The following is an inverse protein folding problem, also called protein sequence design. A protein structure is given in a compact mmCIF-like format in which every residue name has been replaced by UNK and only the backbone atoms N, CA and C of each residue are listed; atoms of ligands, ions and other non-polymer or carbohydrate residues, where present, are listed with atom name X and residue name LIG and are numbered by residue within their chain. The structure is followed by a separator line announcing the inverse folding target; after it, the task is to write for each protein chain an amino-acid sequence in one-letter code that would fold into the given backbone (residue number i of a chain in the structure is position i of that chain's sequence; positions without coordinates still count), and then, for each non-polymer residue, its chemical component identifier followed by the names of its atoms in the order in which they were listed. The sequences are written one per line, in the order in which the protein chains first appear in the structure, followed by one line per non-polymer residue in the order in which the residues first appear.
data_IF_828509031411
#
_entry.id   IF_828509031411
#
_cell.length_a   1.000
_cell.length_b   1.000
_cell.length_c   1.000
_cell.angle_alpha   90.00
_cell.angle_beta   90.00
_cell.angle_gamma   90.00
#
_symmetry.space_group_name_H-M   'P 1'
#
loop_
_entity.id
_entity.type
_entity.pdbx_description
1 polymer ?
#
# COMPACT_ATOMS: atom_id res chain seq x y z
N UNK A 1 -12.90 -5.89 1.49
CA UNK A 1 -11.96 -5.29 0.17
C UNK A 1 -10.85 -4.94 1.11
N UNK A 2 -9.88 -4.90 0.10
CA UNK A 2 -8.14 -5.22 1.01
C UNK A 2 -7.85 -4.38 1.31
N UNK A 3 -8.10 -2.62 0.68
CA UNK A 3 -7.63 -1.55 1.00
C UNK A 3 -8.92 -0.61 1.03
N UNK A 4 -8.92 -0.20 2.69
CA UNK A 4 -10.03 0.33 2.89
C UNK A 4 -10.98 1.05 2.45
N UNK A 5 -12.17 0.11 2.06
CA UNK A 5 -13.30 0.68 1.67
C UNK A 5 -13.71 2.45 1.83
N UNK A 6 -13.18 2.98 2.74
CA UNK A 6 -13.33 4.17 3.01
C UNK A 6 -12.15 4.80 3.36
N UNK A 7 -12.39 6.62 2.53
CA UNK A 7 -10.95 6.97 2.44
C UNK A 7 -10.53 7.08 4.09
N UNK A 8 -11.72 7.36 5.29
CA UNK A 8 -11.15 7.29 6.31
C UNK A 8 -11.01 5.78 7.63
N UNK A 9 -11.03 4.70 6.65
CA UNK A 9 -10.57 3.39 7.15
C UNK A 9 -9.26 3.32 7.72
N UNK A 10 -8.35 4.09 6.44
CA UNK A 10 -6.96 4.47 7.30
C UNK A 10 -7.01 4.85 8.93
N UNK A 11 -7.43 5.96 8.49
CA UNK A 11 -7.74 7.00 9.79
C UNK A 11 -8.46 6.33 10.72
N UNK A 12 -9.07 5.21 11.02
CA UNK A 12 -9.68 4.59 12.00
C UNK A 12 -8.95 3.46 12.66
N UNK A 13 -7.59 3.25 11.84
CA UNK A 13 -7.10 2.42 12.58
C UNK A 13 -5.84 3.63 13.96
N UNK A 14 -5.93 4.80 13.32
CA UNK A 14 -5.59 5.95 14.00
C UNK A 14 -5.89 6.39 14.98
N UNK A 15 -7.22 6.56 15.34
CA UNK A 15 -7.92 6.74 16.37
C UNK A 15 -8.29 5.90 17.13
N UNK A 16 -8.33 6.33 18.75
CA UNK A 16 -8.73 5.97 19.64
C UNK A 16 -10.21 5.52 19.90
N UNK A 17 -10.48 4.30 19.47
CA UNK A 17 -11.93 3.81 19.51
C UNK A 17 -12.06 3.37 21.03
N UNK A 18 -13.22 3.76 21.80
CA UNK A 18 -14.18 3.34 22.79
C UNK A 18 -13.65 1.75 22.98
N UNK A 19 -13.07 1.77 24.32
CA UNK A 19 -13.14 0.01 24.58
C UNK A 19 -11.66 -0.57 23.80
N UNK A 20 -11.19 0.23 22.59
CA UNK A 20 -9.93 -0.52 22.01
C UNK A 20 -8.50 0.03 22.52
N UNK A 21 -7.75 -0.77 22.62
CA UNK A 21 -5.88 -0.42 22.77
C UNK A 21 -5.29 -0.08 22.09
N UNK A 22 -4.95 1.16 22.16
CA UNK A 22 -4.15 1.83 20.90
C UNK A 22 -2.88 0.94 20.86
N UNK A 23 -2.70 0.86 19.64
CA UNK A 23 -1.72 0.23 18.68
C UNK A 23 -0.72 1.46 18.16
N UNK A 24 0.67 1.56 19.17
CA UNK A 24 1.31 2.73 18.88
C UNK A 24 1.80 2.08 17.19
N UNK A 25 1.91 3.28 16.24
CA UNK A 25 1.84 3.34 14.62
C UNK A 25 3.49 1.96 14.42
N UNK A 26 4.45 2.18 15.22
CA UNK A 26 5.61 1.38 14.52
C UNK A 26 4.76 -0.14 14.74
N UNK A 27 4.25 -0.19 15.45
CA UNK A 27 3.62 -1.73 15.46
C UNK A 27 2.57 -2.41 14.89
N UNK A 28 2.08 -0.99 14.10
CA UNK A 28 0.83 -1.55 12.92
C UNK A 28 1.21 -2.25 11.48
N UNK A 29 1.95 -3.20 11.67
CA UNK A 29 2.56 -3.77 10.81
C UNK A 29 1.85 -4.46 9.54
N UNK A 30 2.13 -4.08 8.49
CA UNK A 30 1.62 -4.45 7.31
C UNK A 30 1.30 -6.21 6.73
N UNK A 31 -0.22 -6.35 6.50
CA UNK A 31 -0.33 -7.71 7.07
C UNK A 31 -0.15 -8.30 5.87
N UNK A 32 0.69 -7.68 4.74
CA UNK A 32 1.23 -8.76 4.24
C UNK A 32 2.28 -9.37 4.29
N UNK A 33 3.27 -8.09 4.47
CA UNK A 33 5.12 -8.10 4.37
C UNK A 33 5.28 -8.79 6.11
N UNK A 34 4.84 -8.67 7.02
CA UNK A 34 4.81 -8.13 8.30
C UNK A 34 6.51 -7.20 9.15
N UNK A 35 6.67 -6.73 8.15
CA UNK A 35 7.92 -6.25 8.33
C UNK A 35 8.12 -4.41 7.78
N UNK A 36 6.82 -3.49 7.47
CA UNK A 36 6.84 -2.28 7.40
C UNK A 36 5.48 -2.38 7.85
N UNK A 37 5.47 -0.66 8.47
CA UNK A 37 3.95 -0.45 8.79
C UNK A 37 3.24 -0.25 7.85
N UNK A 38 1.64 -1.01 7.89
CA UNK A 38 0.35 -0.71 7.14
C UNK A 38 0.21 0.66 6.58
N UNK A 39 0.59 1.60 5.59
CA UNK A 39 -0.24 2.15 4.96
C UNK A 39 -0.45 1.93 3.61
N UNK A 40 -1.56 2.38 2.95
CA UNK A 40 -1.95 2.43 1.31
C UNK A 40 -0.51 2.48 0.59
N UNK A 41 0.44 3.44 0.49
CA UNK A 41 1.37 3.61 -0.02
C UNK A 41 2.04 2.13 0.15
N UNK A 42 2.54 1.84 1.39
CA UNK A 42 3.30 0.54 1.58
C UNK A 42 2.27 -0.59 0.77
N UNK A 43 1.57 -0.66 0.93
CA UNK A 43 0.21 -1.84 0.32
C UNK A 43 0.15 -1.84 -1.17
N UNK A 44 0.23 -0.77 -1.54
CA UNK A 44 -0.03 -0.58 -3.46
C UNK A 44 1.22 -0.73 -4.12
N UNK A 45 2.10 0.07 -3.39
CA UNK A 45 3.22 0.20 -4.55
C UNK A 45 4.90 -0.25 -3.93
N UNK A 46 5.00 -0.72 -2.42
CA UNK A 46 6.25 -0.87 -1.66
C UNK A 46 5.73 -2.47 -1.82
N UNK A 47 5.18 -2.80 -1.58
CA UNK A 47 4.78 -4.19 -0.89
C UNK A 47 5.62 -5.57 -1.29
N UNK A 48 6.62 -6.02 -1.29
CA UNK A 48 6.95 -6.78 -2.19
C UNK A 48 6.37 -8.63 -1.58
N UNK A 49 5.44 -8.49 -1.20
CA UNK A 49 4.18 -9.95 -1.04
C UNK A 49 4.26 -10.45 -2.59
N UNK A 50 4.40 -11.68 -3.06
CA UNK A 50 4.42 -11.92 -4.74
C UNK A 50 3.12 -12.30 -5.07
N UNK A 51 1.92 -12.50 -4.55
CA UNK A 51 0.28 -11.96 -4.92
C UNK A 51 0.31 -9.99 -5.61
N UNK A 52 0.69 -9.62 -4.49
CA UNK A 52 0.65 -7.76 -4.90
C UNK A 52 1.85 -7.30 -5.75
N UNK A 53 2.91 -7.94 -6.17
CA UNK A 53 4.07 -7.83 -7.20
C UNK A 53 3.03 -8.27 -8.21
N UNK A 54 2.64 -9.78 -8.55
CA UNK A 54 2.11 -10.10 -9.69
C UNK A 54 0.63 -9.43 -9.99
N UNK A 55 -0.16 -8.80 -9.36
CA UNK A 55 -1.14 -7.83 -9.47
C UNK A 55 -0.62 -6.38 -9.56
N UNK A 56 0.06 -5.78 -9.79
CA UNK A 56 0.93 -4.68 -10.02
C UNK A 56 1.86 -5.07 -11.31
N UNK A 57 1.94 -6.04 -11.75
CA UNK A 57 2.85 -6.18 -12.86
C UNK A 57 1.89 -5.95 -13.73
N UNK A 58 0.63 -6.92 -14.18
CA UNK A 58 -0.61 -7.14 -14.82
C UNK A 58 -1.26 -5.89 -14.81
N UNK A 59 -1.08 -5.13 -13.77
CA UNK A 59 -1.89 -3.85 -13.93
C UNK A 59 -1.22 -2.48 -14.84
N UNK A 60 -0.07 -2.89 -14.55
CA UNK A 60 1.58 -1.80 -15.35
C UNK A 60 1.43 -1.83 -16.35
N UNK A 61 1.40 -3.70 -16.75
CA UNK A 61 1.37 -4.11 -18.44
C UNK A 61 0.02 -3.54 -18.97
N UNK A 62 -1.16 -3.55 -18.53
CA UNK A 62 -2.58 -2.94 -18.86
C UNK A 62 -2.84 -1.25 -18.88
N UNK A 63 -1.84 -0.77 -18.48
CA UNK A 63 -1.39 0.45 -18.19
C UNK A 63 -0.39 1.11 -19.06
N UNK A 64 0.50 0.59 -19.48
CA UNK A 64 1.28 1.57 -20.19
C UNK A 64 0.92 0.41 -22.15
N UNK A 65 -0.07 -0.21 -21.94
CA UNK A 65 -0.32 -0.81 -23.08
C UNK A 65 -1.74 0.10 -24.13
N UNK A 66 -2.44 1.11 -22.41
CA UNK A 66 -3.41 1.81 -22.56
C UNK A 66 -2.59 3.30 -22.85
N UNK A 67 -1.45 3.67 -22.32
CA UNK A 67 -0.92 5.10 -22.10
C UNK A 67 0.74 4.64 -22.20
N UNK A 68 1.01 4.73 -23.25
CA UNK A 68 2.57 4.35 -23.86
C UNK A 68 3.21 5.73 -22.93
N UNK A 69 2.70 7.21 -23.49
CA UNK A 69 3.87 8.04 -22.82
C UNK A 69 3.92 7.48 -21.00
N UNK A 70 3.38 6.78 -20.34
CA UNK A 70 3.56 6.49 -19.16
C UNK A 70 4.73 5.33 -18.51
N UNK A 71 5.02 4.78 -20.14
CA UNK A 71 6.18 4.13 -19.81
C UNK A 71 7.11 4.11 -19.82
N UNK A 72 8.17 4.33 -18.48
CA UNK A 72 9.45 4.42 -18.41
C UNK A 72 9.56 6.21 -17.31
N UNK A 73 9.03 6.51 -16.58
CA UNK A 73 8.95 7.71 -15.93
C UNK A 73 8.94 7.76 -14.72
N UNK A 74 9.25 6.62 -13.78
CA UNK A 74 9.28 6.81 -12.79
C UNK A 74 10.44 5.36 -11.69
N UNK A 75 11.32 5.69 -11.36
CA UNK A 75 12.04 4.85 -10.93
C UNK A 75 11.20 4.15 -9.66
N UNK A 76 11.04 3.21 -9.08
CA UNK A 76 10.09 2.50 -8.41
C UNK A 76 10.40 2.88 -6.89
N UNK A 77 11.95 3.16 -6.89
CA UNK A 77 12.60 3.89 -5.55
C UNK A 77 12.23 5.04 -5.26
N UNK A 78 12.46 5.76 -6.19
CA UNK A 78 12.13 7.51 -5.60
C UNK A 78 11.34 7.87 -5.17
N UNK A 79 10.10 6.84 -5.42
CA UNK A 79 8.51 7.54 -5.47
C UNK A 79 8.25 7.04 -3.57
N UNK A 80 9.29 6.31 -3.03
CA UNK A 80 8.58 5.37 -1.41
C UNK A 80 9.82 5.32 -0.43
N UNK A 81 10.44 6.82 -0.95
CA UNK A 81 11.93 6.70 0.69
C UNK A 81 10.49 7.40 1.69
N UNK A 82 9.83 6.45 2.49
CA UNK A 82 8.90 6.57 4.01
C UNK A 82 10.20 6.27 4.93
#
# INVERSE_FOLDING_TARGET
MILSGHSLAVERRRWKERGKKIVPRQWRLCRFCYAYVEDPAHAMFACQQADLVSIREVFLEQVYATLPKLSGTLDPTDVLKF
#
